data_IF_984557858041
#
_entry.id   IF_984557858041
#
_cell.length_a   1.000
_cell.length_b   1.000
_cell.length_c   1.000
_cell.angle_alpha   90.00
_cell.angle_beta   90.00
_cell.angle_gamma   90.00
#
_symmetry.space_group_name_H-M   'P 1'
#
loop_
_entity.id
_entity.type
_entity.pdbx_description
1 polymer ?
#
# COMPACT_ATOMS: atom_id res chain seq x y z
N UNK A 1 -23.81 -14.43 61.42
CA UNK A 1 -23.30 -14.63 60.00
C UNK A 1 -23.78 -13.94 59.36
N UNK A 2 -24.21 -13.26 58.43
CA UNK A 2 -25.12 -12.78 57.49
C UNK A 2 -26.79 -12.89 57.29
N UNK A 3 -27.55 -12.10 57.37
CA UNK A 3 -28.77 -11.99 56.56
C UNK A 3 -28.54 -11.33 55.18
N UNK A 4 -29.09 -11.69 54.73
CA UNK A 4 -29.52 -11.01 53.65
C UNK A 4 -30.53 -10.72 52.62
N UNK A 5 -31.22 -9.69 52.79
CA UNK A 5 -32.34 -9.75 52.17
C UNK A 5 -32.53 -9.35 50.14
N UNK A 6 -33.33 -9.14 49.71
CA UNK A 6 -34.62 -8.64 49.18
C UNK A 6 -35.55 -8.80 48.17
N UNK A 7 -36.14 -9.06 47.74
CA UNK A 7 -38.03 -8.30 47.22
C UNK A 7 -37.52 -7.53 46.39
N UNK A 8 -38.03 -7.27 45.10
CA UNK A 8 -38.93 -6.84 44.76
C UNK A 8 -38.22 -5.73 43.75
N UNK A 9 -39.20 -5.92 42.01
CA UNK A 9 -39.32 -4.76 41.08
C UNK A 9 -39.71 -3.50 41.48
N UNK A 10 -38.96 -2.70 40.94
CA UNK A 10 -40.14 -1.35 40.52
C UNK A 10 -39.65 -0.72 38.68
N UNK A 11 -40.36 -0.58 38.13
CA UNK A 11 -40.39 0.30 36.56
C UNK A 11 -40.07 1.70 37.51
N UNK A 12 -39.68 2.25 37.16
CA UNK A 12 -40.04 3.88 36.86
C UNK A 12 -39.29 4.64 35.73
N UNK A 13 -40.44 5.11 34.61
CA UNK A 13 -40.37 5.99 33.93
C UNK A 13 -39.13 7.15 34.15
N UNK A 14 -38.63 7.73 33.09
CA UNK A 14 -37.98 8.99 33.22
C UNK A 14 -38.49 10.00 32.22
N UNK A 15 -39.15 10.94 32.59
CA UNK A 15 -39.49 12.13 31.45
C UNK A 15 -38.10 12.83 30.90
N UNK A 16 -38.84 13.67 29.71
CA UNK A 16 -37.90 14.58 29.11
C UNK A 16 -38.10 16.14 29.65
N UNK A 17 -36.74 16.97 29.47
CA UNK A 17 -37.08 18.17 28.71
C UNK A 17 -35.44 19.09 29.20
N UNK A 18 -35.26 19.39 28.07
CA UNK A 18 -34.88 20.87 28.44
C UNK A 18 -34.11 21.39 27.16
N UNK A 19 -34.73 22.54 26.21
CA UNK A 19 -33.84 23.12 24.96
C UNK A 19 -32.83 23.46 25.49
N UNK A 20 -31.31 23.51 24.93
CA UNK A 20 -30.61 24.88 24.70
C UNK A 20 -30.96 25.77 23.44
N UNK A 21 -30.59 27.27 23.99
CA UNK A 21 -30.86 28.10 22.38
C UNK A 21 -29.58 28.48 22.04
N UNK A 22 -29.31 28.08 20.92
CA UNK A 22 -28.36 28.11 19.85
C UNK A 22 -28.54 29.65 19.54
N UNK A 23 -26.99 30.72 20.11
CA UNK A 23 -26.81 32.17 19.37
C UNK A 23 -26.37 32.07 18.21
N UNK A 24 -27.05 32.21 17.05
CA UNK A 24 -26.41 32.38 15.78
C UNK A 24 -25.61 33.79 15.46
N UNK A 25 -24.10 33.56 15.38
CA UNK A 25 -23.27 34.69 14.80
C UNK A 25 -22.46 34.35 13.66
N UNK A 26 -23.40 34.83 13.10
CA UNK A 26 -22.26 34.99 11.16
C UNK A 26 -21.13 35.57 11.38
N UNK A 27 -20.08 34.76 10.99
CA UNK A 27 -18.92 36.07 10.10
C UNK A 27 -18.34 35.37 9.26
N UNK A 28 -18.80 35.43 8.10
CA UNK A 28 -17.81 35.88 6.81
C UNK A 28 -16.79 34.57 6.73
N UNK A 29 -16.22 33.85 5.74
CA UNK A 29 -15.35 34.60 4.62
C UNK A 29 -15.54 33.44 3.47
N UNK A 30 -15.53 33.72 2.47
CA UNK A 30 -15.20 32.54 1.16
C UNK A 30 -13.79 32.39 0.45
N UNK A 31 -13.10 30.86 0.73
CA UNK A 31 -12.17 30.64 0.02
C UNK A 31 -11.51 29.37 -0.45
N UNK A 32 -11.68 29.44 -2.18
CA UNK A 32 -11.33 28.87 -2.87
C UNK A 32 -11.16 26.84 -2.61
N UNK A 33 -12.15 26.21 -3.44
CA UNK A 33 -11.85 25.08 -3.63
C UNK A 33 -10.44 24.52 -4.32
N UNK A 34 -9.39 24.39 -3.71
CA UNK A 34 -8.43 23.58 -3.89
C UNK A 34 -8.45 21.80 -3.31
N UNK A 35 -8.34 21.28 -3.98
CA UNK A 35 -8.76 19.77 -3.48
C UNK A 35 -6.93 19.52 -3.30
N UNK A 36 -6.56 19.86 -2.06
CA UNK A 36 -5.63 18.99 -1.37
C UNK A 36 -5.82 18.18 -0.94
N UNK A 37 -5.21 16.85 -1.69
CA UNK A 37 -5.22 15.31 -1.35
C UNK A 37 -4.47 15.49 -0.02
N UNK A 38 -5.45 15.32 0.77
CA UNK A 38 -4.88 15.45 2.17
C UNK A 38 -4.35 13.96 2.62
N UNK A 39 -2.16 14.30 2.88
CA UNK A 39 -1.27 13.11 2.53
C UNK A 39 -0.89 13.21 4.35
N UNK A 40 -2.39 12.56 5.11
CA UNK A 40 -1.66 11.79 6.17
C UNK A 40 -0.46 11.08 6.68
N UNK A 41 0.66 12.02 6.52
CA UNK A 41 1.69 11.32 6.57
C UNK A 41 2.06 10.70 8.18
N UNK A 42 1.78 9.22 8.80
CA UNK A 42 1.92 9.26 10.24
C UNK A 42 3.42 9.44 10.06
N UNK A 43 3.74 10.30 11.62
CA UNK A 43 3.91 10.83 12.40
C UNK A 43 5.37 9.81 13.13
N UNK A 44 6.69 10.28 13.04
CA UNK A 44 8.07 9.62 13.45
C UNK A 44 8.02 8.75 14.64
N UNK A 45 7.33 7.43 15.09
CA UNK A 45 7.10 6.15 16.10
C UNK A 45 6.05 5.85 16.44
N UNK A 46 5.16 6.02 15.46
CA UNK A 46 4.06 4.66 15.68
C UNK A 46 3.98 3.75 15.32
N UNK A 47 3.40 2.62 15.66
CA UNK A 47 3.29 1.10 14.81
C UNK A 47 1.98 1.80 13.42
N UNK A 48 2.25 0.89 12.51
CA UNK A 48 0.84 1.21 11.88
C UNK A 48 0.14 -0.58 11.72
N UNK A 49 -0.88 -0.84 11.59
CA UNK A 49 -1.79 -1.73 11.53
C UNK A 49 -2.79 -1.68 10.35
N UNK A 50 -2.43 -2.58 9.36
CA UNK A 50 -3.46 -2.45 8.63
C UNK A 50 -4.05 -3.88 8.73
N UNK A 51 -5.71 -3.43 8.40
CA UNK A 51 -6.72 -4.68 9.08
C UNK A 51 -6.95 -5.48 7.75
N UNK A 52 -7.64 -6.59 8.11
CA UNK A 52 -7.96 -7.30 6.71
C UNK A 52 -8.92 -6.65 5.30
N UNK A 53 -9.80 -5.57 6.91
CA UNK A 53 -11.15 -4.87 6.07
C UNK A 53 -10.46 -3.64 5.38
N UNK A 54 -9.52 -2.34 6.36
CA UNK A 54 -8.52 -1.75 5.79
C UNK A 54 -7.90 -2.37 3.91
N UNK A 55 -7.03 -3.38 4.11
CA UNK A 55 -6.83 -3.99 3.01
C UNK A 55 -7.58 -3.77 1.79
N UNK A 56 -8.66 -4.37 2.25
CA UNK A 56 -10.13 -5.02 1.63
C UNK A 56 -10.37 -3.89 0.88
N UNK A 57 -10.78 -3.18 1.42
CA UNK A 57 -11.26 -1.43 0.90
C UNK A 57 -10.32 -1.20 0.01
N UNK A 58 -8.89 -1.33 0.29
CA UNK A 58 -8.17 -0.55 -0.96
C UNK A 58 -8.01 -1.70 -2.12
N UNK A 59 -8.27 -2.93 -1.56
CA UNK A 59 -8.32 -3.81 -3.29
C UNK A 59 -9.24 -3.21 -4.16
N UNK A 60 -10.69 -2.97 -3.39
CA UNK A 60 -11.73 -3.09 -3.56
C UNK A 60 -12.12 -1.58 -4.91
N UNK A 61 -11.06 -0.94 -4.34
CA UNK A 61 -10.97 0.41 -4.65
C UNK A 61 -10.02 0.38 -5.88
N UNK A 62 -8.75 -0.06 -5.99
CA UNK A 62 -7.96 -0.60 -7.21
C UNK A 62 -8.30 -1.52 -8.08
N UNK A 63 -9.09 -2.29 -7.60
CA UNK A 63 -9.78 -3.26 -8.38
C UNK A 63 -11.07 -2.38 -10.08
N UNK A 64 -11.85 -1.53 -9.38
CA UNK A 64 -12.83 -0.83 -9.93
C UNK A 64 -11.48 0.63 -10.31
N UNK A 65 -10.36 0.88 -10.34
CA UNK A 65 -9.30 1.75 -10.80
C UNK A 65 -7.75 1.26 -10.44
N UNK A 66 -7.36 0.76 -11.39
CA UNK A 66 -6.05 0.20 -11.54
C UNK A 66 -5.15 1.21 -11.25
N UNK A 67 -4.07 0.90 -10.33
CA UNK A 67 -3.07 1.47 -9.75
C UNK A 67 -2.43 1.04 -8.55
N UNK A 68 -1.79 1.84 -8.12
CA UNK A 68 -1.15 1.97 -6.19
C UNK A 68 -1.34 2.73 -5.34
N UNK A 69 -1.67 1.84 -4.28
CA UNK A 69 -1.94 2.54 -2.91
C UNK A 69 -1.02 2.40 -2.00
N UNK A 70 -0.10 3.25 -1.54
CA UNK A 70 1.17 2.84 -0.78
C UNK A 70 1.14 3.15 0.75
N UNK A 71 0.92 1.89 1.08
CA UNK A 71 0.92 1.68 2.73
C UNK A 71 1.76 2.25 3.58
N UNK A 72 3.05 2.08 3.39
CA UNK A 72 4.37 2.71 4.36
C UNK A 72 4.91 3.18 3.64
N UNK A 73 5.59 4.44 3.67
CA UNK A 73 6.65 4.96 2.80
C UNK A 73 8.31 5.40 3.89
N UNK A 74 9.15 5.44 3.16
CA UNK A 74 10.71 5.72 3.42
C UNK A 74 10.95 6.81 4.48
N UNK A 75 9.95 7.74 4.84
CA UNK A 75 9.98 8.48 5.96
C UNK A 75 9.93 8.01 7.14
N UNK A 76 8.88 6.85 7.15
CA UNK A 76 9.05 6.09 8.87
C UNK A 76 9.40 4.68 8.55
N UNK A 77 9.77 4.11 7.11
CA UNK A 77 10.63 3.07 7.54
C UNK A 77 11.72 2.83 6.47
N UNK A 78 12.71 1.84 6.44
CA UNK A 78 13.91 1.55 5.89
C UNK A 78 13.16 1.11 4.49
N UNK A 79 12.30 0.42 4.73
CA UNK A 79 11.60 0.34 3.12
C UNK A 79 9.99 0.88 3.28
N UNK A 80 9.64 1.13 1.72
CA UNK A 80 8.28 0.90 1.25
C UNK A 80 7.45 -0.07 1.11
N UNK A 81 5.82 0.17 1.30
CA UNK A 81 4.94 -1.00 1.03
C UNK A 81 3.82 -0.62 0.18
N UNK A 82 3.28 -1.41 -1.35
CA UNK A 82 2.65 -1.10 -2.12
C UNK A 82 1.71 -1.66 -2.26
N UNK A 83 -0.14 -1.58 -2.24
CA UNK A 83 -0.82 -2.53 -3.24
C UNK A 83 -0.46 -1.55 -4.44
N UNK A 84 -0.66 -2.91 -5.48
CA UNK A 84 -0.84 -2.54 -6.99
C UNK A 84 -1.64 -3.60 -7.17
N UNK A 85 -2.93 -3.12 -8.34
CA UNK A 85 -3.73 -3.83 -9.35
C UNK A 85 -3.22 -2.99 -10.40
N UNK A 86 -2.97 -4.27 -11.32
CA UNK A 86 -2.61 -3.89 -12.97
C UNK A 86 -3.70 -4.93 -13.70
N UNK A 87 -3.78 -4.02 -14.79
CA UNK A 87 -4.44 -5.05 -15.86
C UNK A 87 -4.00 -5.00 -17.19
N UNK A 88 -3.64 -5.75 -17.89
CA UNK A 88 -3.23 -5.54 -19.30
C UNK A 88 -2.12 -4.83 -19.15
N UNK A 89 -0.83 -5.03 -18.38
CA UNK A 89 0.15 -4.07 -18.35
C UNK A 89 1.45 -4.83 -18.58
N UNK A 90 2.17 -4.56 -19.23
CA UNK A 90 3.68 -4.38 -19.47
C UNK A 90 4.68 -3.43 -19.26
N UNK A 91 5.55 -3.83 -18.28
CA UNK A 91 6.93 -2.53 -18.56
C UNK A 91 7.56 -2.69 -19.90
N UNK A 92 8.01 -1.84 -19.79
CA UNK A 92 8.83 -1.75 -21.73
C UNK A 92 10.29 -2.53 -21.60
N UNK A 93 11.09 -2.05 -20.50
CA UNK A 93 12.44 -2.38 -20.51
C UNK A 93 12.32 -3.45 -19.00
N UNK A 94 13.45 -3.85 -18.51
CA UNK A 94 14.45 -4.59 -17.32
C UNK A 94 14.46 -3.67 -16.81
N UNK A 95 14.78 -3.63 -15.42
CA UNK A 95 14.84 -2.38 -14.07
C UNK A 95 15.81 -3.56 -13.17
N UNK A 96 16.76 -2.93 -12.87
CA UNK A 96 17.67 -3.26 -12.02
C UNK A 96 18.25 -2.17 -10.93
N UNK A 97 18.27 -2.36 -9.44
CA UNK A 97 18.69 -1.57 -8.50
C UNK A 97 20.17 -1.70 -8.09
N UNK A 98 21.14 -1.10 -7.64
CA UNK A 98 22.18 -1.08 -6.95
C UNK A 98 21.58 -1.16 -5.49
N UNK A 99 20.79 -0.37 -4.91
CA UNK A 99 21.07 -0.25 -3.37
C UNK A 99 19.39 -0.72 -2.91
N UNK A 100 18.56 -1.53 -4.01
CA UNK A 100 17.11 -2.05 -3.32
C UNK A 100 16.79 -3.53 -3.90
N UNK A 101 15.97 -4.11 -3.04
CA UNK A 101 15.74 -5.37 -3.19
C UNK A 101 14.04 -5.18 -2.98
N UNK A 102 13.28 -5.80 -3.89
CA UNK A 102 12.03 -6.49 -4.19
C UNK A 102 11.66 -7.54 -3.56
N UNK A 103 10.16 -7.50 -2.78
CA UNK A 103 9.80 -8.80 -2.50
C UNK A 103 8.10 -8.34 -3.20
N UNK A 104 7.83 -9.26 -3.76
CA UNK A 104 6.23 -9.19 -4.27
C UNK A 104 5.88 -10.46 -3.91
N UNK A 105 3.94 -10.02 -2.94
CA UNK A 105 3.15 -11.10 -2.32
C UNK A 105 1.89 -11.05 -3.56
N UNK A 106 1.87 -12.33 -4.32
CA UNK A 106 0.43 -12.06 -5.19
C UNK A 106 -0.67 -12.53 -3.98
N UNK A 107 -1.38 -11.79 -3.67
CA UNK A 107 -2.89 -11.77 -3.33
C UNK A 107 -3.52 -12.29 -4.33
N UNK A 108 -3.85 -12.14 -5.35
CA UNK A 108 -4.81 -12.31 -6.30
C UNK A 108 -4.47 -12.57 -7.86
N UNK A 109 -4.94 -12.88 -8.41
CA UNK A 109 -4.36 -13.06 -10.11
C UNK A 109 -3.29 -13.52 -10.23
N UNK A 110 -2.76 -13.30 -11.23
CA UNK A 110 -1.45 -14.01 -12.19
C UNK A 110 -0.46 -12.69 -12.72
N UNK A 111 0.62 -13.50 -12.82
CA UNK A 111 1.29 -12.27 -13.56
C UNK A 111 2.79 -12.84 -14.19
N UNK A 112 3.35 -12.48 -14.78
CA UNK A 112 4.66 -12.56 -15.38
C UNK A 112 5.83 -11.98 -15.00
N UNK A 113 7.10 -12.82 -14.76
CA UNK A 113 8.46 -12.02 -14.71
C UNK A 113 9.18 -12.26 -15.59
N UNK A 114 10.18 -12.08 -15.94
CA UNK A 114 11.13 -11.96 -16.42
C UNK A 114 12.82 -11.93 -15.62
N UNK A 115 13.22 -12.87 -14.98
CA UNK A 115 14.37 -12.58 -14.03
C UNK A 115 15.79 -12.73 -14.17
N UNK A 116 16.87 -11.99 -13.86
CA UNK A 116 18.43 -12.01 -14.12
C UNK A 116 18.94 -12.24 -15.60
N UNK A 117 19.86 -12.96 -15.59
CA UNK A 117 20.21 -12.55 -16.95
C UNK A 117 21.24 -11.28 -17.23
N UNK A 118 22.21 -11.10 -18.15
CA UNK A 118 23.13 -9.93 -18.72
C UNK A 118 22.01 -9.01 -19.41
N UNK A 119 22.19 -7.80 -18.47
CA UNK A 119 21.07 -6.61 -19.43
C UNK A 119 21.49 -6.66 -20.15
N UNK A 120 21.62 -5.48 -21.19
CA UNK A 120 21.66 -5.52 -22.93
C UNK A 120 21.39 -4.04 -23.26
N UNK A 121 22.03 -3.28 -23.19
CA UNK A 121 22.74 -1.91 -23.24
C UNK A 121 22.02 -1.40 -22.54
N UNK A 122 22.23 -0.98 -21.26
CA UNK A 122 21.84 -0.69 -19.70
C UNK A 122 21.99 1.03 -20.09
N UNK A 123 20.89 1.58 -19.24
CA UNK A 123 20.84 3.05 -19.48
C UNK A 123 20.79 3.55 -18.02
N UNK A 124 21.43 4.54 -17.42
CA UNK A 124 20.69 5.40 -16.21
C UNK A 124 19.99 5.55 -16.18
N UNK A 125 18.84 5.70 -15.53
CA UNK A 125 17.75 6.55 -15.19
C UNK A 125 18.12 7.57 -13.95
N UNK A 126 18.70 7.48 -13.06
CA UNK A 126 19.22 8.01 -11.85
C UNK A 126 20.22 7.28 -10.90
N UNK A 127 21.01 7.67 -9.99
CA UNK A 127 21.79 7.33 -9.03
C UNK A 127 21.17 6.21 -8.40
N UNK A 128 22.35 4.57 -8.84
CA UNK A 128 21.82 3.26 -8.75
C UNK A 128 20.61 2.62 -9.28
N UNK A 129 19.67 3.51 -10.30
CA UNK A 129 18.83 3.09 -11.08
C UNK A 129 18.87 2.63 -12.35
N UNK A 130 18.69 2.03 -13.00
CA UNK A 130 19.01 1.59 -14.19
C UNK A 130 17.61 0.77 -15.18
N UNK A 131 17.73 1.10 -16.20
CA UNK A 131 16.76 0.29 -17.21
C UNK A 131 17.62 -0.53 -18.35
N UNK A 132 17.10 -1.23 -19.33
CA UNK A 132 17.75 -1.91 -20.33
C UNK A 132 16.48 -2.65 -20.83
N UNK A 133 16.80 -2.67 -22.56
CA UNK A 133 15.70 -3.28 -23.20
C UNK A 133 15.49 -4.60 -23.34
N UNK A 134 16.61 -5.21 -23.05
CA UNK A 134 16.70 -6.71 -22.83
C UNK A 134 17.28 -7.43 -21.92
N UNK A 135 17.50 -8.64 -21.15
CA UNK A 135 18.21 -9.00 -20.47
C UNK A 135 18.56 -10.18 -21.05
N UNK A 136 19.81 -10.97 -21.30
CA UNK A 136 20.28 -11.62 -22.50
C UNK A 136 20.43 -13.41 -21.13
N UNK A 137 19.66 -14.50 -21.65
CA UNK A 137 19.56 -15.51 -20.13
C UNK A 137 18.57 -15.25 -19.37
N UNK A 138 17.87 -14.17 -19.28
CA UNK A 138 16.73 -14.16 -18.02
C UNK A 138 15.85 -15.48 -18.44
N UNK A 139 15.25 -15.84 -16.84
CA UNK A 139 14.22 -17.20 -16.76
C UNK A 139 12.68 -16.22 -16.58
N UNK A 140 11.80 -16.90 -17.53
CA UNK A 140 10.19 -16.46 -16.94
C UNK A 140 10.02 -17.30 -16.07
N UNK A 141 9.17 -16.55 -15.14
CA UNK A 141 8.27 -17.43 -14.18
C UNK A 141 6.88 -16.65 -14.09
N UNK A 142 6.35 -17.35 -13.79
CA UNK A 142 4.68 -16.97 -13.39
C UNK A 142 4.28 -16.95 -12.38
N UNK A 143 3.88 -16.42 -11.57
CA UNK A 143 3.04 -15.77 -10.33
C UNK A 143 1.97 -15.97 -10.23
N UNK A 144 1.26 -16.92 -9.24
CA UNK A 144 -0.29 -17.20 -9.15
C UNK A 144 -0.13 -16.64 -7.75
N UNK A 145 -1.81 -16.43 -7.23
CA UNK A 145 -2.34 -16.39 -5.82
C UNK A 145 -1.30 -17.01 -4.68
N UNK A 146 -0.78 -16.42 -3.73
CA UNK A 146 -0.40 -17.11 -2.87
C UNK A 146 1.18 -16.77 -3.03
N UNK A 147 1.35 -16.73 -4.53
CA UNK A 147 3.36 -17.19 -4.53
C UNK A 147 3.82 -15.32 -4.15
N UNK A 148 4.77 -15.76 -3.70
CA UNK A 148 6.06 -15.09 -3.46
C UNK A 148 7.31 -14.90 -4.57
N UNK A 149 7.49 -13.90 -4.78
CA UNK A 149 9.50 -13.93 -5.19
C UNK A 149 9.56 -12.33 -4.66
N UNK A 150 11.00 -12.93 -4.37
CA UNK A 150 12.41 -12.00 -3.58
C UNK A 150 13.36 -11.34 -4.70
N UNK A 151 13.43 -10.67 -5.32
CA UNK A 151 14.37 -9.70 -6.03
C UNK A 151 15.40 -9.61 -5.52
N UNK A 152 17.08 -9.64 -5.47
CA UNK A 152 17.72 -9.18 -4.76
C UNK A 152 17.91 -7.93 -5.77
N UNK A 153 18.61 -6.84 -5.27
CA UNK A 153 19.81 -5.62 -6.15
C UNK A 153 20.45 -6.74 -6.83
N UNK A 154 20.46 -5.38 -7.73
CA UNK A 154 21.18 -5.45 -9.01
C UNK A 154 20.63 -6.63 -10.35
N UNK A 155 19.61 -7.79 -9.82
CA UNK A 155 18.85 -8.25 -10.58
C UNK A 155 17.87 -7.63 -11.47
N UNK A 156 18.09 -7.92 -12.73
CA UNK A 156 17.35 -7.35 -13.95
C UNK A 156 16.10 -8.05 -13.79
N UNK A 157 14.60 -7.21 -13.82
CA UNK A 157 13.74 -7.97 -13.41
C UNK A 157 12.65 -7.15 -14.86
N UNK A 158 11.87 -7.64 -15.13
CA UNK A 158 10.62 -7.17 -16.08
C UNK A 158 9.40 -7.84 -15.66
N UNK A 159 8.32 -7.31 -15.31
CA UNK A 159 6.80 -7.79 -15.57
C UNK A 159 6.63 -7.60 -16.09
N UNK A 160 5.08 -8.82 -16.46
CA UNK A 160 4.14 -8.54 -17.48
C UNK A 160 2.62 -8.95 -16.77
N UNK A 161 1.62 -8.86 -17.30
CA UNK A 161 0.27 -8.87 -16.35
C UNK A 161 -0.79 -8.71 -17.53
N UNK A 162 -0.64 -9.71 -18.41
CA UNK A 162 -1.70 -10.26 -19.40
C UNK A 162 -3.52 -10.08 -19.04
N UNK A 163 -3.99 -10.39 -17.78
CA UNK A 163 -5.28 -10.40 -17.10
C UNK A 163 -4.93 -9.07 -16.09
N UNK A 164 -5.64 -9.39 -15.02
CA UNK A 164 -5.12 -9.05 -13.57
C UNK A 164 -4.45 -9.53 -12.38
N UNK A 165 -4.09 -8.60 -11.68
CA UNK A 165 -2.57 -9.03 -10.68
C UNK A 165 -2.91 -8.10 -9.80
N UNK A 166 -3.26 -8.45 -8.19
CA UNK A 166 -3.49 -7.51 -6.96
C UNK A 166 -2.23 -8.44 -6.05
N UNK A 167 -1.16 -7.53 -6.31
CA UNK A 167 0.67 -7.51 -5.69
C UNK A 167 0.45 -6.62 -4.06
N UNK A 168 1.20 -7.14 -3.38
CA UNK A 168 1.68 -6.26 -2.14
C UNK A 168 3.53 -6.41 -2.72
N UNK A 169 4.08 -5.21 -3.09
CA UNK A 169 4.95 -5.01 -3.45
C UNK A 169 5.95 -4.11 -1.78
N UNK A 170 6.68 -5.02 -1.34
CA UNK A 170 7.78 -4.14 -0.18
C UNK A 170 9.07 -3.97 -1.67
N UNK A 171 9.67 -2.73 -1.14
CA UNK A 171 10.85 -2.58 -1.34
C UNK A 171 11.81 -2.08 -0.32
N UNK A 172 13.23 -2.72 -0.18
CA UNK A 172 13.71 -1.94 1.07
C UNK A 172 14.90 -1.64 0.62
N UNK A 173 14.93 -0.52 0.76
CA UNK A 173 16.56 0.50 0.82
C UNK A 173 17.40 -0.10 1.45
N UNK A 174 18.82 0.41 1.39
CA UNK A 174 20.24 0.43 1.88
C UNK A 174 19.29 1.47 3.09
N UNK A 175 19.88 1.32 4.65
CA UNK A 175 19.96 2.13 5.43
C UNK A 175 21.38 3.12 4.78
N UNK A 176 21.01 4.32 5.11
CA UNK A 176 22.59 4.80 4.65
C UNK A 176 23.43 4.37 5.78
N UNK A 177 24.75 4.41 5.11
CA UNK A 177 25.23 4.03 6.72
C UNK A 177 25.94 5.44 7.74
N UNK A 178 25.60 4.80 9.08
CA UNK A 178 25.50 5.63 10.12
C UNK A 178 26.92 6.23 9.94
#
# INVERSE_FOLDING_TARGET
>A
MAKNQTRRDFFLTAPLAAAATLSLSEHTLFASTGATQATDAPAAGQFQLFTADTLQGYIKSLQAAPGNHQLSGSKTTPFTSVLTVETNKSAKEFEYHEHRDHIFQIIDGTTQYQLGGTPQNPRSTGPGEWLAPGSEGAKSVTLNKGDMLVIPRGMAHKRSTTASVTLLLISIQDVPPS
#
